data_IF_059309793833
#
_entry.id   IF_059309793833
#
_cell.length_a   1.000
_cell.length_b   1.000
_cell.length_c   1.000
_cell.angle_alpha   90.00
_cell.angle_beta   90.00
_cell.angle_gamma   90.00
#
_symmetry.space_group_name_H-M   'P 1'
#
loop_
_entity.id
_entity.type
_entity.pdbx_description
1 polymer ?
#
# COMPACT_ATOMS: atom_id res chain seq x y z
N UNK A 1 -36.22 12.32 -6.81
CA UNK A 1 -34.64 12.53 -6.81
C UNK A 1 -34.42 11.22 -6.47
N UNK A 2 -33.43 10.88 -7.87
CA UNK A 2 -33.33 9.16 -8.02
C UNK A 2 -32.59 8.84 -6.62
N UNK A 3 -32.33 7.87 -6.20
CA UNK A 3 -31.90 6.89 -4.89
C UNK A 3 -30.01 6.20 -5.63
N UNK A 4 -29.17 7.35 -5.87
CA UNK A 4 -28.21 6.72 -6.50
C UNK A 4 -27.62 5.76 -5.34
N UNK A 5 -27.27 4.47 -5.51
CA UNK A 5 -26.84 3.56 -4.90
C UNK A 5 -25.35 4.12 -4.68
N UNK A 6 -24.33 3.16 -3.67
CA UNK A 6 -23.68 3.26 -3.60
C UNK A 6 -22.43 2.88 -4.66
N UNK A 7 -21.14 3.45 -5.09
CA UNK A 7 -20.42 3.32 -6.75
C UNK A 7 -18.90 2.93 -6.25
N UNK A 8 -18.47 2.11 -6.70
CA UNK A 8 -17.04 1.38 -6.68
C UNK A 8 -16.51 2.38 -7.89
N UNK A 9 -15.21 3.09 -7.33
CA UNK A 9 -14.36 3.81 -8.77
C UNK A 9 -12.79 3.37 -8.18
N UNK A 10 -12.21 3.93 -8.97
CA UNK A 10 -10.25 4.00 -9.18
C UNK A 10 -10.04 5.00 -9.62
N UNK A 11 -9.11 5.67 -8.43
CA UNK A 11 -8.14 6.61 -9.10
C UNK A 11 -6.89 6.63 -9.03
N UNK A 12 -6.35 7.19 -9.77
CA UNK A 12 -4.89 6.97 -10.44
C UNK A 12 -3.57 8.34 -9.89
N UNK A 13 -3.19 8.58 -9.14
CA UNK A 13 -2.34 9.45 -8.85
C UNK A 13 -0.90 9.32 -9.76
N UNK A 14 -1.02 10.27 -10.45
CA UNK A 14 0.96 10.16 -11.64
C UNK A 14 1.87 10.18 -10.42
N UNK A 15 2.97 9.13 -9.91
CA UNK A 15 3.97 9.79 -9.06
C UNK A 15 5.39 9.61 -10.06
N UNK A 16 5.37 11.05 -10.17
CA UNK A 16 7.03 11.14 -10.65
C UNK A 16 8.03 11.12 -9.77
N UNK A 17 7.74 11.54 -8.48
CA UNK A 17 8.87 10.82 -7.69
C UNK A 17 8.52 10.52 -6.47
N UNK A 18 9.29 9.33 -6.30
CA UNK A 18 8.90 8.46 -4.93
C UNK A 18 10.24 8.83 -3.86
N UNK A 19 10.79 10.15 -3.58
CA UNK A 19 10.98 10.39 -2.39
C UNK A 19 10.04 10.22 -1.25
N UNK A 20 10.62 9.83 0.08
CA UNK A 20 9.95 9.98 1.48
C UNK A 20 8.61 11.39 1.48
N UNK A 21 9.09 12.52 1.39
CA UNK A 21 8.47 13.63 1.18
C UNK A 21 7.23 13.28 0.28
N UNK A 22 7.53 12.91 -0.99
CA UNK A 22 6.13 12.53 -2.02
C UNK A 22 5.21 11.85 -1.30
N UNK A 23 6.01 10.18 -1.03
CA UNK A 23 5.48 8.93 -0.88
C UNK A 23 4.41 9.65 0.45
N UNK A 24 5.26 9.98 1.72
CA UNK A 24 4.07 10.64 2.72
C UNK A 24 3.38 11.21 2.53
N UNK A 25 3.11 12.28 1.42
CA UNK A 25 1.98 13.45 1.11
C UNK A 25 1.30 12.28 0.69
N UNK A 26 1.48 11.50 -0.78
CA UNK A 26 0.30 11.22 -1.20
C UNK A 26 -0.34 9.93 0.02
N UNK A 27 0.19 9.30 1.08
CA UNK A 27 -0.22 8.43 1.99
C UNK A 27 -1.17 9.21 2.73
N UNK A 28 -0.86 10.60 3.25
CA UNK A 28 -1.67 11.45 4.19
C UNK A 28 -2.78 11.50 3.24
N UNK A 29 -2.87 11.64 2.24
CA UNK A 29 -3.83 12.32 1.25
C UNK A 29 -5.03 11.70 0.96
N UNK A 30 -4.67 9.57 0.79
CA UNK A 30 -5.36 8.74 0.13
C UNK A 30 -6.08 8.34 1.71
N UNK A 31 -5.40 8.77 3.04
CA UNK A 31 -5.73 7.97 4.46
C UNK A 31 -6.91 8.77 4.89
N UNK A 32 -6.87 10.31 4.50
CA UNK A 32 -7.83 11.71 4.50
C UNK A 32 -9.05 11.66 4.01
N UNK A 33 -9.09 10.33 2.94
CA UNK A 33 -10.61 10.62 2.04
C UNK A 33 -11.65 9.94 2.42
N UNK A 34 -11.50 8.90 3.47
CA UNK A 34 -12.37 8.45 4.19
C UNK A 34 -13.42 9.66 5.21
N UNK A 35 -12.43 11.02 5.41
CA UNK A 35 -13.08 11.87 5.80
C UNK A 35 -14.40 12.72 5.24
N UNK A 36 -14.07 12.66 3.98
CA UNK A 36 -15.09 13.05 2.80
C UNK A 36 -16.79 12.63 2.87
N UNK A 37 -17.17 13.82 2.40
CA UNK A 37 -19.37 13.01 3.00
C UNK A 37 -19.54 11.99 2.05
N UNK A 38 -19.95 11.65 2.26
CA UNK A 38 -20.95 10.06 1.43
C UNK A 38 -19.78 8.64 0.96
N UNK A 39 -18.47 8.91 1.50
CA UNK A 39 -17.24 8.00 1.23
C UNK A 39 -18.09 6.99 2.44
N UNK A 40 -17.46 5.60 2.22
CA UNK A 40 -18.08 4.27 3.11
C UNK A 40 -16.51 4.04 3.04
N UNK A 41 -16.07 3.61 2.12
CA UNK A 41 -14.83 2.56 2.30
C UNK A 41 -14.05 3.42 1.34
N UNK A 42 -12.41 3.43 1.78
CA UNK A 42 -11.48 3.47 0.55
C UNK A 42 -10.02 2.93 1.16
N UNK A 43 -9.43 2.09 -0.19
CA UNK A 43 -8.44 1.12 0.02
C UNK A 43 -7.25 2.20 -0.34
N UNK A 44 -6.04 2.75 -0.45
CA UNK A 44 -5.32 3.23 -1.21
C UNK A 44 -4.07 2.15 -1.29
N UNK A 45 -3.37 2.38 -2.59
CA UNK A 45 -1.92 1.44 -2.28
C UNK A 45 -0.74 2.86 -2.43
N UNK A 46 -0.13 2.97 -1.96
CA UNK A 46 0.73 4.37 -2.41
C UNK A 46 1.85 4.15 -3.00
N UNK A 47 2.45 2.72 -3.01
CA UNK A 47 3.37 2.20 -4.11
C UNK A 47 2.95 2.23 -5.49
N UNK A 48 1.67 1.79 -6.14
CA UNK A 48 1.30 2.02 -7.04
C UNK A 48 0.33 3.07 -7.70
N UNK A 49 -0.01 3.88 -6.38
CA UNK A 49 -0.72 5.42 -6.72
C UNK A 49 -2.28 4.76 -6.74
N UNK A 50 -2.92 3.77 -6.82
CA UNK A 50 -4.07 3.93 -7.04
C UNK A 50 -4.77 3.51 -5.74
N UNK A 51 -6.15 4.22 -5.94
CA UNK A 51 -6.99 4.67 -4.78
C UNK A 51 -8.50 3.86 -5.33
N UNK A 52 -8.95 3.00 -4.22
CA UNK A 52 -10.24 3.15 -4.70
C UNK A 52 -11.02 3.12 -3.93
N UNK A 53 -12.18 3.80 -4.01
CA UNK A 53 -13.27 4.74 -3.12
C UNK A 53 -14.49 3.89 -3.37
N UNK A 54 -15.16 3.93 -2.36
CA UNK A 54 -17.10 3.06 -2.45
C UNK A 54 -17.50 4.15 -1.61
N UNK A 55 -18.71 4.80 -2.27
CA UNK A 55 -19.72 5.63 -1.60
C UNK A 55 -20.51 6.30 -2.85
N UNK A 56 -21.96 7.16 -1.91
CA UNK A 56 -21.83 8.11 -2.57
C UNK A 56 -21.72 9.43 -2.66
N UNK A 57 -20.34 9.40 -3.74
CA UNK A 57 -19.58 10.80 -4.18
C UNK A 57 -19.18 10.24 -5.50
N UNK A 58 -19.67 11.99 -6.28
CA UNK A 58 -18.67 11.87 -7.37
C UNK A 58 -17.15 11.69 -7.85
N UNK A 59 -16.65 10.74 -8.25
CA UNK A 59 -15.50 10.83 -8.56
C UNK A 59 -14.46 11.45 -9.40
N UNK A 60 -15.30 12.92 -9.79
CA UNK A 60 -14.65 14.03 -10.23
C UNK A 60 -14.10 15.01 -8.94
N UNK A 61 -15.41 14.57 -8.38
CA UNK A 61 -15.24 15.58 -6.68
C UNK A 61 -14.04 15.05 -5.93
N UNK A 62 -13.76 14.06 -6.09
CA UNK A 62 -12.47 12.98 -4.90
C UNK A 62 -11.00 13.37 -5.51
N UNK A 63 -11.29 12.97 -7.27
CA UNK A 63 -10.12 13.36 -8.10
C UNK A 63 -9.88 14.69 -7.67
N UNK A 64 -10.69 15.60 -7.87
CA UNK A 64 -9.81 17.41 -7.78
C UNK A 64 -9.67 17.32 -6.38
N UNK A 65 -10.11 16.78 -5.44
CA UNK A 65 -9.66 17.11 -4.11
C UNK A 65 -8.05 16.33 -4.04
N UNK A 66 -7.98 15.30 -4.57
CA UNK A 66 -6.93 14.48 -4.89
C UNK A 66 -5.65 15.49 -4.83
N UNK A 67 -5.90 16.12 -6.08
CA UNK A 67 -4.93 16.80 -7.01
C UNK A 67 -4.85 17.68 -6.08
N UNK A 68 -5.77 18.24 -5.52
CA UNK A 68 -5.26 19.69 -4.30
C UNK A 68 -4.90 19.26 -3.39
N UNK A 69 -4.79 18.39 -2.84
CA UNK A 69 -3.69 17.70 -1.43
C UNK A 69 -2.05 17.23 -1.98
N UNK A 70 -2.13 16.34 -2.78
CA UNK A 70 -1.18 16.09 -3.75
C UNK A 70 -0.48 16.40 -4.16
N UNK A 71 -1.10 18.06 -4.62
CA UNK A 71 -0.27 18.79 -6.02
C UNK A 71 -0.13 17.59 -7.33
N UNK A 72 -0.75 16.53 -7.49
CA UNK A 72 -0.16 15.75 -8.91
C UNK A 72 -1.15 15.54 -9.27
N UNK A 73 -0.86 15.26 -10.99
CA UNK A 73 -2.59 14.73 -11.87
C UNK A 73 -2.64 13.64 -11.10
N UNK A 74 -4.13 13.63 -11.17
CA UNK A 74 -5.15 12.50 -10.78
C UNK A 74 -5.82 12.01 -12.05
N UNK A 75 -6.21 10.74 -12.25
CA UNK A 75 -7.19 9.90 -13.19
C UNK A 75 -7.96 9.75 -12.70
N UNK A 76 -8.99 9.24 -13.03
CA UNK A 76 -10.22 8.16 -12.88
C UNK A 76 -9.61 6.82 -13.81
N UNK A 77 -9.50 6.08 -13.38
CA UNK A 77 -9.06 4.72 -14.31
C UNK A 77 -10.52 3.87 -14.72
N UNK A 78 -11.11 3.91 -13.38
CA UNK A 78 -12.52 3.33 -14.48
C UNK A 78 -13.77 3.10 -12.92
N UNK A 79 -14.79 2.99 -13.10
CA UNK A 79 -15.91 2.59 -12.20
C UNK A 79 -15.64 1.05 -12.34
N UNK A 80 -15.20 0.15 -11.38
CA UNK A 80 -15.11 -1.35 -12.04
C UNK A 80 -16.93 -1.80 -11.98
N UNK A 81 -17.34 -2.07 -12.58
CA UNK A 81 -18.34 -3.14 -12.32
C UNK A 81 -18.53 -3.84 -11.56
N UNK A 82 -19.48 -4.71 -10.42
CA UNK A 82 -19.96 -5.64 -10.00
C UNK A 82 -18.79 -6.57 -9.55
N UNK A 83 -18.68 -6.96 -8.33
CA UNK A 83 -18.39 -7.97 -7.62
C UNK A 83 -18.99 -9.45 -8.18
N UNK A 84 -18.53 -9.82 -9.41
CA UNK A 84 -19.06 -11.44 -9.43
C UNK A 84 -17.28 -12.46 -9.43
N UNK A 85 -17.28 -13.00 -8.85
CA UNK A 85 -16.23 -14.61 -8.60
C UNK A 85 -16.24 -14.85 -10.46
N UNK A 86 -15.17 -15.04 -10.60
CA UNK A 86 -14.99 -16.34 -11.04
C UNK A 86 -13.29 -16.27 -11.94
N UNK A 87 -12.60 -17.15 -11.60
CA UNK A 87 -11.34 -17.49 -11.66
C UNK A 87 -10.94 -17.21 -13.44
N UNK A 88 -10.00 -16.45 -13.69
CA UNK A 88 -9.02 -16.17 -14.89
C UNK A 88 -8.17 -17.50 -15.26
N UNK A 89 -8.89 -18.53 -15.60
CA UNK A 89 -7.59 -19.52 -16.56
C UNK A 89 -8.23 -19.51 -17.64
N UNK A 90 -7.77 -19.24 -19.14
CA UNK A 90 -7.67 -19.38 -20.27
C UNK A 90 -8.49 -18.43 -21.28
N UNK A 91 -7.22 -17.95 -22.33
CA UNK A 91 -7.21 -17.98 -23.40
C UNK A 91 -7.75 -18.81 -24.28
N UNK A 92 -8.92 -18.63 -25.22
CA UNK A 92 -8.78 -18.95 -26.70
C UNK A 92 -9.87 -17.82 -27.82
N UNK A 93 -8.97 -17.92 -28.86
CA UNK A 93 -9.38 -16.98 -30.12
C UNK A 93 -10.39 -17.17 -30.82
N UNK A 94 -10.63 -16.04 -31.84
CA UNK A 94 -11.90 -16.52 -32.75
C UNK A 94 -13.73 -16.20 -32.53
N UNK A 95 -14.19 -15.37 -33.22
CA UNK A 95 -14.10 -15.04 -34.87
C UNK A 95 -15.20 -14.32 -34.83
N UNK A 96 -15.69 -13.41 -35.81
CA UNK A 96 -16.78 -13.17 -36.06
C UNK A 96 -18.39 -14.02 -36.37
N UNK A 97 -19.64 -13.82 -35.62
CA UNK A 97 -21.09 -13.81 -36.66
C UNK A 97 -21.86 -12.86 -36.55
N UNK A 98 -22.79 -12.62 -37.30
CA UNK A 98 -23.73 -11.81 -37.53
C UNK A 98 -25.37 -12.55 -36.84
N UNK A 99 -25.96 -11.66 -36.40
CA UNK A 99 -27.40 -11.62 -36.75
C UNK A 99 -27.96 -13.01 -35.63
N UNK A 100 -29.28 -12.62 -34.87
CA UNK A 100 -30.82 -12.23 -34.89
C UNK A 100 -31.56 -11.81 -33.87
N UNK A 101 -32.29 -10.60 -34.30
CA UNK A 101 -33.74 -10.48 -33.69
C UNK A 101 -34.45 -11.64 -34.23
N UNK A 102 -35.30 -12.08 -32.57
CA UNK A 102 -36.87 -12.41 -33.51
C UNK A 102 -37.14 -12.75 -31.89
N UNK A 103 -38.43 -11.88 -32.01
CA UNK A 103 -39.54 -11.24 -31.66
C UNK A 103 -40.70 -12.92 -31.42
N UNK A 104 -41.07 -13.28 -30.19
CA UNK A 104 -42.50 -13.53 -29.40
C UNK A 104 -42.31 -14.24 -28.46
N UNK A 105 -43.52 -14.76 -27.79
CA UNK A 105 -44.75 -13.85 -27.20
C UNK A 105 -45.02 -13.86 -26.07
N UNK A 106 -45.86 -13.05 -25.68
CA UNK A 106 -47.27 -12.81 -24.61
C UNK A 106 -47.23 -13.99 -23.19
N UNK A 107 -46.56 -13.63 -22.39
CA UNK A 107 -46.65 -14.82 -21.30
C UNK A 107 -48.28 -14.38 -20.46
N UNK A 108 -48.93 -14.54 -19.69
CA UNK A 108 -49.89 -14.86 -19.20
C UNK A 108 -49.80 -14.01 -17.52
N UNK A 109 -50.56 -12.99 -16.94
CA UNK A 109 -50.66 -12.68 -15.50
C UNK A 109 -50.64 -13.73 -14.84
N UNK A 110 -49.89 -13.52 -13.85
CA UNK A 110 -49.45 -14.51 -12.76
C UNK A 110 -50.13 -14.23 -11.58
N UNK A 111 -51.63 -14.18 -11.08
CA UNK A 111 -52.00 -14.17 -10.23
C UNK A 111 -51.64 -14.90 -8.67
N UNK A 112 -51.84 -14.33 -7.77
CA UNK A 112 -51.75 -14.17 -6.27
C UNK A 112 -51.13 -15.76 -5.38
N UNK A 113 -50.50 -14.92 -4.78
CA UNK A 113 -50.26 -15.82 -3.48
C UNK A 113 -50.19 -16.97 -3.25
N UNK A 114 -48.86 -18.04 -2.84
CA UNK A 114 -48.99 -18.49 -2.15
C UNK A 114 -47.79 -18.81 -1.02
N UNK A 115 -48.23 -18.20 0.31
CA UNK A 115 -47.34 -18.96 1.71
C UNK A 115 -46.05 -19.29 1.45
N UNK A 116 -44.56 -17.99 1.63
CA UNK A 116 -44.00 -18.50 2.27
C UNK A 116 -43.12 -19.30 3.09
N UNK A 117 -44.18 -20.03 3.66
CA UNK A 117 -43.88 -21.26 4.69
C UNK A 117 -43.24 -22.48 3.65
N UNK A 118 -41.71 -22.27 3.68
CA UNK A 118 -41.34 -23.62 3.63
C UNK A 118 -39.64 -23.44 3.21
N UNK A 119 -38.91 -22.54 3.89
CA UNK A 119 -37.50 -22.83 4.20
C UNK A 119 -37.01 -23.90 4.03
N UNK A 120 -36.41 -24.42 3.37
CA UNK A 120 -35.90 -25.79 4.17
C UNK A 120 -35.08 -26.06 5.01
N UNK A 121 -35.32 -27.11 5.49
CA UNK A 121 -34.39 -26.65 7.48
C UNK A 121 -32.95 -26.50 6.71
N UNK A 122 -32.68 -25.62 6.80
CA UNK A 122 -30.83 -25.46 6.56
C UNK A 122 -30.10 -26.23 7.24
N UNK A 123 -29.56 -27.04 5.94
CA UNK A 123 -28.52 -28.51 6.41
C UNK A 123 -27.25 -27.65 7.28
N UNK A 124 -27.72 -28.73 9.04
CA UNK A 124 -26.28 -27.83 9.50
C UNK A 124 -25.35 -28.50 8.85
N UNK A 125 -24.93 -27.31 8.30
CA UNK A 125 -23.69 -27.62 7.73
C UNK A 125 -22.55 -27.67 8.74
N UNK A 126 -21.19 -28.72 8.92
CA UNK A 126 -21.15 -28.78 9.97
C UNK A 126 -20.22 -27.51 11.05
N UNK A 127 -20.48 -27.51 11.76
CA UNK A 127 -19.72 -26.33 13.09
C UNK A 127 -18.33 -27.00 13.21
N UNK A 128 -18.50 -28.19 12.97
CA UNK A 128 -16.88 -28.61 12.89
C UNK A 128 -15.95 -28.18 12.18
N UNK A 129 -16.47 -28.19 10.63
CA UNK A 129 -15.82 -27.82 9.68
C UNK A 129 -15.61 -26.20 9.82
N UNK A 130 -16.27 -25.30 10.15
CA UNK A 130 -15.22 -24.38 10.38
C UNK A 130 -14.57 -24.08 11.62
N UNK A 131 -14.64 -24.73 12.95
CA UNK A 131 -13.94 -24.74 13.91
C UNK A 131 -12.19 -25.10 13.47
N UNK A 132 -12.35 -26.23 12.12
CA UNK A 132 -10.87 -26.33 11.46
C UNK A 132 -10.70 -25.40 10.80
N UNK A 133 -11.36 -24.73 10.19
CA UNK A 133 -10.77 -23.68 9.31
C UNK A 133 -10.28 -22.20 10.06
N UNK A 134 -10.95 -21.91 10.99
CA UNK A 134 -10.62 -20.99 11.96
C UNK A 134 -9.20 -21.05 12.30
N UNK A 135 -8.92 -22.68 12.92
CA UNK A 135 -7.58 -23.11 13.56
C UNK A 135 -6.66 -22.67 12.70
N UNK A 136 -6.93 -23.50 11.11
CA UNK A 136 -6.04 -23.13 10.44
C UNK A 136 -5.54 -21.85 9.88
N UNK A 137 -6.82 -21.54 9.87
CA UNK A 137 -6.25 -19.35 9.68
C UNK A 137 -5.56 -19.14 10.59
N UNK A 138 -6.19 -18.90 11.99
CA UNK A 138 -4.60 -19.08 13.28
C UNK A 138 -3.32 -19.64 12.97
N UNK A 139 -3.21 -20.58 12.58
CA UNK A 139 -1.93 -21.30 12.29
C UNK A 139 -1.26 -21.01 11.68
N UNK A 140 -1.86 -20.35 9.78
CA UNK A 140 -1.28 -19.60 9.00
C UNK A 140 -0.60 -17.98 9.42
N UNK A 141 -1.55 -17.56 10.47
CA UNK A 141 -1.48 -16.02 10.64
C UNK A 141 0.07 -16.23 11.79
N UNK A 142 -0.12 -16.78 12.73
CA UNK A 142 1.11 -17.34 13.53
C UNK A 142 2.29 -17.59 12.51
N UNK A 143 2.42 -18.34 11.51
CA UNK A 143 3.50 -18.84 10.58
C UNK A 143 3.85 -17.69 10.23
N UNK A 144 3.20 -16.31 9.62
CA UNK A 144 3.48 -15.51 9.15
C UNK A 144 4.21 -14.43 9.76
N UNK A 145 3.60 -14.20 10.90
CA UNK A 145 4.05 -13.30 11.37
C UNK A 145 5.43 -13.84 12.80
N UNK A 146 5.63 -15.16 12.80
CA UNK A 146 6.84 -15.99 13.06
C UNK A 146 8.30 -15.25 11.85
N UNK A 147 7.80 -15.25 10.59
CA UNK A 147 8.65 -14.94 9.05
C UNK A 147 8.77 -14.19 9.23
N UNK A 148 8.00 -12.72 9.73
CA UNK A 148 7.80 -11.08 9.96
C UNK A 148 8.64 -11.06 11.06
N UNK A 149 9.12 -11.47 12.08
CA UNK A 149 9.89 -11.88 13.20
C UNK A 149 11.26 -11.49 12.72
N UNK A 150 11.41 -12.88 12.56
CA UNK A 150 12.48 -13.81 12.11
C UNK A 150 13.34 -12.64 10.92
N UNK A 151 12.60 -12.28 9.92
CA UNK A 151 13.02 -11.49 8.95
C UNK A 151 13.29 -10.15 9.14
N UNK A 152 12.80 -9.35 10.03
CA UNK A 152 13.13 -8.11 11.19
C UNK A 152 14.42 -8.00 11.97
N UNK A 153 14.78 -9.44 12.81
CA UNK A 153 15.49 -9.80 13.34
C UNK A 153 17.15 -9.82 12.62
N UNK A 154 16.83 -10.71 11.74
CA UNK A 154 18.05 -10.13 10.52
C UNK A 154 18.71 -9.10 9.77
N UNK A 155 17.34 -8.21 9.59
CA UNK A 155 17.59 -6.62 8.90
C UNK A 155 18.28 -5.97 10.41
N UNK A 156 17.77 -6.25 11.49
CA UNK A 156 18.64 -5.44 12.71
C UNK A 156 19.81 -6.03 12.86
N UNK A 157 20.16 -7.31 12.98
CA UNK A 157 21.43 -7.98 13.30
C UNK A 157 22.34 -7.25 11.83
N UNK A 158 21.92 -7.11 10.73
CA UNK A 158 22.93 -6.37 10.24
C UNK A 158 23.10 -4.85 10.34
N UNK A 159 21.74 -4.58 10.19
CA UNK A 159 21.71 -2.61 10.36
C UNK A 159 23.21 -2.75 11.74
N UNK A 160 23.04 -3.68 12.75
CA UNK A 160 23.68 -3.45 13.67
C UNK A 160 25.55 -3.61 13.52
N UNK A 161 25.40 -4.90 12.89
CA UNK A 161 26.97 -4.52 12.45
C UNK A 161 27.53 -4.10 11.34
N UNK A 162 26.99 -3.14 10.50
CA UNK A 162 27.16 -2.14 9.42
C UNK A 162 27.63 -0.57 10.39
N UNK A 163 26.18 -0.74 11.20
CA UNK A 163 26.83 0.85 12.32
C UNK A 163 28.12 0.66 13.54
N UNK A 164 28.48 -0.80 14.06
CA UNK A 164 29.62 -1.20 14.75
C UNK A 164 31.05 -1.50 13.89
N UNK A 165 30.63 -1.72 12.75
CA UNK A 165 31.93 -1.09 11.75
C UNK A 165 32.33 0.57 11.04
N UNK A 166 31.14 1.24 11.04
CA UNK A 166 31.25 2.38 10.95
C UNK A 166 31.96 3.15 12.21
N UNK A 167 31.15 2.76 13.44
CA UNK A 167 31.76 3.11 15.06
C UNK A 167 33.43 2.96 14.44
N UNK A 168 33.90 1.52 14.62
CA UNK A 168 35.72 1.39 14.50
C UNK A 168 36.17 2.52 13.52
N UNK A 169 35.10 2.26 12.03
CA UNK A 169 36.72 3.56 11.12
C UNK A 169 36.61 4.72 11.26
N UNK A 170 35.61 5.27 12.22
CA UNK A 170 35.26 6.67 12.88
C UNK A 170 36.40 6.89 14.11
N UNK A 171 36.43 6.08 14.92
CA UNK A 171 37.30 5.47 16.13
C UNK A 171 38.85 6.00 15.44
N UNK A 172 39.18 4.93 14.72
CA UNK A 172 40.73 4.72 14.22
C UNK A 172 41.12 6.43 13.04
N UNK A 173 39.68 6.40 12.60
CA UNK A 173 39.95 7.87 11.64
C UNK A 173 40.44 9.39 13.05
N UNK A 174 39.48 9.54 13.96
CA UNK A 174 39.53 10.30 14.46
C UNK A 174 40.90 10.15 15.34
N UNK A 175 41.28 9.17 16.01
CA UNK A 175 42.79 8.90 16.64
C UNK A 175 43.92 9.18 15.56
N UNK A 176 43.87 8.63 14.21
CA UNK A 176 44.90 9.10 13.15
C UNK A 176 44.81 10.57 13.10
N UNK A 177 43.80 11.62 13.00
CA UNK A 177 43.81 12.71 13.06
C UNK A 177 44.41 13.78 14.34
N UNK A 178 43.78 12.92 15.54
CA UNK A 178 45.17 13.43 17.14
C UNK A 178 46.02 13.33 16.74
N UNK A 179 46.81 12.08 16.51
CA UNK A 179 47.84 11.93 16.00
C UNK A 179 49.08 12.19 14.72
N UNK A 180 47.93 12.70 14.04
CA UNK A 180 48.70 13.83 13.09
C UNK A 180 48.70 15.20 13.66
N UNK A 181 47.91 15.70 14.03
CA UNK A 181 47.90 17.10 14.70
C UNK A 181 48.64 16.80 15.86
N UNK A 182 49.19 16.22 16.90
CA UNK A 182 50.13 16.41 17.83
C UNK A 182 51.51 16.24 17.22
N UNK A 183 51.79 15.72 16.20
CA UNK A 183 52.80 15.45 15.00
C UNK A 183 53.24 16.95 14.77
N UNK A 184 52.04 17.52 14.34
CA UNK A 184 52.69 19.13 13.68
C UNK A 184 52.85 19.77 14.79
N UNK A 185 51.92 19.94 15.85
CA UNK A 185 52.49 20.80 16.97
C UNK A 185 53.67 20.53 17.53
N UNK A 186 54.04 19.60 17.41
CA UNK A 186 55.64 19.00 17.92
C UNK A 186 56.39 19.74 17.32
N UNK A 187 56.55 18.95 15.98
CA UNK A 187 57.65 20.20 14.75
C UNK A 187 57.44 21.57 14.94
N UNK A 188 56.18 22.27 15.41
CA UNK A 188 56.43 23.50 14.80
C UNK A 188 57.01 23.71 16.34
N UNK A 189 56.72 23.04 17.95
CA UNK A 189 57.64 23.81 18.69
C UNK A 189 59.41 22.74 18.66
N UNK A 190 59.77 22.19 17.92
CA UNK A 190 60.91 22.19 17.66
C UNK A 190 61.63 23.66 16.66
N UNK A 191 61.31 23.85 15.90
CA UNK A 191 61.27 25.32 14.99
C UNK A 191 61.39 26.37 15.63
N UNK A 192 60.27 26.39 16.69
CA UNK A 192 60.64 27.67 17.65
C UNK A 192 61.59 28.00 18.40
N UNK A 193 61.95 26.47 19.05
CA UNK A 193 62.80 26.46 20.00
C UNK A 193 64.53 26.40 18.48
N UNK A 194 64.31 26.34 17.54
CA UNK A 194 65.84 26.86 17.01
C UNK A 194 65.65 28.20 16.84
N UNK A 195 64.83 29.38 16.53
CA UNK A 195 64.51 30.15 16.41
C UNK A 195 65.04 31.38 17.40
N UNK A 196 64.96 30.75 18.95
CA UNK A 196 65.62 31.46 19.92
C UNK A 196 66.63 30.77 19.78
N UNK A 197 67.66 30.24 19.29
CA UNK A 197 68.70 30.30 19.50
C UNK A 197 69.75 31.59 19.02
N UNK A 198 70.67 32.01 19.78
CA UNK A 198 71.44 33.39 19.77
C UNK A 198 72.25 33.21 18.36
N UNK A 199 72.21 34.35 17.61
CA UNK A 199 73.43 34.30 16.07
C UNK A 199 74.39 35.10 17.05
N UNK A 200 75.22 33.92 16.89
CA UNK A 200 76.80 34.02 17.79
C UNK A 200 77.72 34.31 16.66
#
# INVERSE_FOLDING_TARGET
>A
MGTEGARRFTLQVEMQCRCIGCVKKVEKAMASIGSLRGIETSVGDVGTGIVTVVGKVDPTEVCHWLKKKTKKSVKVVGPDPAIENHNQKMVVILGSSSRAWHTTPSAPPLQDEMSWALVPPVGQHDHKSLQLIEEKIKGLEKVRDVLKIKNLENELIAAKSELEQSRKVIKSSKKALLDSALNQLKAYRNLEALSQLPYD
#
